data_IF_623063251842
#
_entry.id   IF_623063251842
#
_cell.length_a   1.000
_cell.length_b   1.000
_cell.length_c   1.000
_cell.angle_alpha   90.00
_cell.angle_beta   90.00
_cell.angle_gamma   90.00
#
_symmetry.space_group_name_H-M   'P 1'
#
loop_
_entity.id
_entity.type
_entity.pdbx_description
1 polymer ?
#
# COMPACT_ATOMS: atom_id res chain seq x y z
N UNK A 1 12.50 -8.11 17.94
CA UNK A 1 11.53 -7.14 17.46
C UNK A 1 11.41 -7.20 15.82
N UNK A 2 12.27 -7.51 14.77
CA UNK A 2 12.73 -7.69 13.72
C UNK A 2 11.43 -8.32 13.21
N UNK A 3 11.08 -9.76 13.72
CA UNK A 3 9.77 -9.83 13.47
C UNK A 3 8.25 -9.88 13.69
N UNK A 4 8.61 -8.80 14.86
CA UNK A 4 7.20 -8.19 14.96
C UNK A 4 7.09 -6.95 13.75
N UNK A 5 8.34 -6.22 13.32
CA UNK A 5 8.50 -5.46 12.53
C UNK A 5 8.14 -5.76 10.66
N UNK A 6 8.46 -7.27 10.27
CA UNK A 6 8.07 -7.84 9.85
C UNK A 6 6.39 -8.47 9.68
N UNK A 7 6.33 -8.84 10.36
CA UNK A 7 4.68 -9.03 10.81
C UNK A 7 4.13 -8.29 10.39
N UNK A 8 3.64 -6.81 11.69
CA UNK A 8 3.37 -6.07 10.91
C UNK A 8 3.39 -5.30 9.71
N UNK A 9 4.97 -5.32 9.06
CA UNK A 9 4.89 -4.47 8.02
C UNK A 9 5.13 -2.92 8.29
N UNK A 10 5.38 -2.75 9.45
CA UNK A 10 5.55 -1.24 9.80
C UNK A 10 6.54 -0.87 11.34
N UNK A 11 7.22 0.31 10.79
CA UNK A 11 8.29 1.15 11.89
C UNK A 11 7.80 2.36 12.33
N UNK A 12 8.00 2.20 13.31
CA UNK A 12 7.57 4.08 13.85
C UNK A 12 8.79 4.84 12.78
N UNK A 13 8.78 6.00 12.72
CA UNK A 13 9.41 6.78 12.18
C UNK A 13 10.71 7.33 12.86
N UNK A 14 10.03 7.39 14.44
CA UNK A 14 11.27 8.17 15.75
C UNK A 14 12.30 6.52 15.44
N UNK A 15 11.75 5.58 15.84
CA UNK A 15 12.70 4.07 15.64
C UNK A 15 13.17 4.15 14.08
N UNK A 16 13.11 4.59 13.20
CA UNK A 16 13.52 4.18 11.84
C UNK A 16 14.36 5.61 11.84
N UNK A 17 14.13 6.45 12.31
CA UNK A 17 15.26 7.31 12.55
C UNK A 17 16.71 7.07 13.12
N UNK A 18 16.82 6.19 14.41
CA UNK A 18 17.14 5.98 15.29
C UNK A 18 18.23 4.91 14.31
N UNK A 19 18.17 4.25 13.36
CA UNK A 19 18.49 3.18 12.86
C UNK A 19 19.67 4.07 11.88
N UNK A 20 20.97 3.23 11.84
CA UNK A 20 22.01 3.78 11.05
C UNK A 20 21.65 3.40 9.82
N UNK A 21 21.84 4.21 8.53
CA UNK A 21 21.88 3.65 6.78
C UNK A 21 21.99 2.01 6.75
N UNK A 22 23.07 1.76 7.44
CA UNK A 22 23.43 -0.01 7.22
C UNK A 22 21.97 -0.56 7.86
N UNK A 23 21.56 -0.50 9.16
CA UNK A 23 20.20 -1.06 9.48
C UNK A 23 18.76 -0.47 8.64
N UNK A 24 19.24 0.51 8.47
CA UNK A 24 17.23 0.96 7.24
C UNK A 24 17.44 0.14 5.98
N UNK A 25 18.94 0.15 5.26
CA UNK A 25 19.19 -0.60 4.02
C UNK A 25 18.37 -2.03 4.15
N UNK A 26 19.18 -2.86 5.20
CA UNK A 26 19.18 -3.85 5.77
C UNK A 26 17.35 -4.86 6.20
N UNK A 27 16.62 -3.53 7.24
CA UNK A 27 15.26 -3.59 7.50
C UNK A 27 14.50 -3.45 6.23
N UNK A 28 14.83 -2.80 5.13
CA UNK A 28 13.44 -2.89 4.07
C UNK A 28 13.86 -3.91 3.23
N UNK A 29 15.39 -4.15 3.10
CA UNK A 29 15.04 -5.23 2.13
C UNK A 29 14.59 -6.71 3.00
N UNK A 30 14.26 -6.76 4.57
CA UNK A 30 13.65 -7.99 4.86
C UNK A 30 12.44 -7.69 5.00
N UNK A 31 11.94 -6.25 4.89
CA UNK A 31 10.38 -5.93 4.74
C UNK A 31 10.00 -6.42 3.21
N UNK A 32 11.06 -6.11 2.32
CA UNK A 32 10.46 -6.54 1.17
C UNK A 32 10.69 -8.26 0.52
N UNK A 33 11.55 -9.03 0.98
CA UNK A 33 11.62 -10.46 1.17
C UNK A 33 10.55 -10.59 1.86
N UNK A 34 9.87 -10.70 3.28
CA UNK A 34 8.70 -10.68 3.62
C UNK A 34 7.62 -10.21 2.70
N UNK A 35 7.14 -9.51 2.11
CA UNK A 35 6.26 -9.02 1.24
C UNK A 35 6.08 -9.88 -0.26
N UNK A 36 7.01 -10.54 -0.38
CA UNK A 36 7.27 -11.45 -1.51
C UNK A 36 6.75 -12.39 -1.28
N UNK A 37 7.59 -13.09 -0.02
CA UNK A 37 6.98 -14.52 0.68
C UNK A 37 5.60 -14.18 1.37
N UNK A 38 5.09 -13.58 1.51
CA UNK A 38 3.15 -13.42 1.64
C UNK A 38 2.55 -13.26 0.23
N UNK A 39 3.02 -12.60 -0.68
CA UNK A 39 2.53 -12.65 -1.77
C UNK A 39 2.79 -14.32 -2.40
N UNK A 40 3.48 -14.47 -2.57
CA UNK A 40 3.62 -15.96 -3.12
C UNK A 40 2.61 -17.08 -2.00
N UNK A 41 3.33 -17.38 -0.64
CA UNK A 41 2.28 -17.55 -0.20
C UNK A 41 0.36 -17.76 -0.72
N UNK A 42 0.38 -16.27 -0.35
CA UNK A 42 -1.33 -15.80 -1.32
C UNK A 42 -1.34 -17.12 -2.75
N UNK A 43 -0.60 -16.59 -3.45
CA UNK A 43 -0.71 -17.10 -5.04
C UNK A 43 -0.72 -18.70 -4.35
N UNK A 44 0.07 -19.13 -4.07
CA UNK A 44 0.36 -21.00 -3.75
C UNK A 44 -1.10 -21.10 -2.69
N UNK A 45 -1.45 -20.40 -1.96
CA UNK A 45 -2.99 -20.89 -1.56
C UNK A 45 -3.97 -20.95 -2.05
N UNK A 46 -3.97 -19.66 -2.96
CA UNK A 46 -4.91 -19.41 -4.33
C UNK A 46 -5.17 -19.97 -5.41
N UNK A 47 -4.03 -20.67 -6.07
CA UNK A 47 -3.45 -22.35 -6.43
C UNK A 47 -4.03 -23.37 -5.84
N UNK A 48 -4.23 -23.72 -4.80
CA UNK A 48 -4.46 -24.70 -3.55
C UNK A 48 -5.53 -25.11 -3.88
N UNK A 49 -6.20 -23.97 -3.26
CA UNK A 49 -7.66 -23.32 -3.36
C UNK A 49 -8.58 -23.87 -4.29
N UNK A 50 -8.03 -23.30 -5.78
CA UNK A 50 -8.49 -23.52 -6.86
C UNK A 50 -8.93 -25.06 -7.36
N UNK A 51 -7.79 -25.91 -6.53
CA UNK A 51 -7.28 -27.47 -7.21
C UNK A 51 -8.42 -28.46 -6.19
N UNK A 52 -8.65 -28.14 -5.07
CA UNK A 52 -9.39 -28.26 -4.37
C UNK A 52 -10.54 -28.64 -3.75
N UNK A 53 -11.41 -27.17 -4.29
CA UNK A 53 -12.26 -26.90 -4.07
C UNK A 53 -12.74 -26.73 -3.08
N UNK A 54 -12.14 -26.76 -1.87
CA UNK A 54 -12.58 -26.01 -0.43
C UNK A 54 -12.75 -24.89 -0.27
N UNK A 55 -13.75 -23.96 -0.21
CA UNK A 55 -13.08 -22.62 0.42
C UNK A 55 -14.02 -22.45 1.60
N UNK A 56 -13.45 -22.08 2.86
CA UNK A 56 -13.50 -22.01 3.87
C UNK A 56 -14.67 -20.82 3.99
N UNK A 57 -15.55 -20.68 4.75
CA UNK A 57 -16.51 -19.38 4.97
C UNK A 57 -15.91 -18.35 5.74
N UNK A 58 -16.18 -17.36 4.75
CA UNK A 58 -15.06 -16.33 5.43
C UNK A 58 -16.10 -15.22 5.75
N UNK A 59 -15.74 -14.71 7.10
CA UNK A 59 -16.32 -13.71 7.99
C UNK A 59 -16.60 -11.92 7.00
N UNK A 60 -17.66 -12.17 7.01
CA UNK A 60 -18.31 -10.77 6.28
C UNK A 60 -17.62 -9.42 6.76
N UNK A 61 -16.86 -8.82 5.87
CA UNK A 61 -16.20 -7.42 6.24
C UNK A 61 -17.18 -6.78 4.98
N UNK A 62 -18.18 -5.73 5.59
CA UNK A 62 -18.66 -5.00 4.34
C UNK A 62 -18.20 -4.37 3.94
N UNK A 63 -17.69 -4.80 2.61
CA UNK A 63 -17.71 -4.26 1.00
C UNK A 63 -16.76 -5.23 0.07
N UNK A 64 -16.83 -6.53 0.60
CA UNK A 64 -15.80 -7.54 -0.28
C UNK A 64 -16.30 -7.13 -1.86
N UNK A 65 -16.17 -6.51 -2.88
CA UNK A 65 -16.32 -7.17 -4.51
C UNK A 65 -15.28 -8.11 -4.40
N UNK A 66 -15.70 -9.18 -4.87
CA UNK A 66 -14.87 -9.83 -5.07
C UNK A 66 -14.81 -10.13 -6.72
N UNK A 67 -13.48 -9.91 -7.25
CA UNK A 67 -13.36 -10.30 -8.90
C UNK A 67 -12.96 -11.69 -8.84
N UNK A 68 -14.04 -12.05 -9.38
CA UNK A 68 -13.58 -13.97 -10.24
C UNK A 68 -13.38 -13.93 -11.70
N UNK A 69 -12.03 -14.17 -11.71
CA UNK A 69 -11.22 -13.83 -13.13
C UNK A 69 -11.82 -15.39 -14.04
N UNK A 70 -12.38 -14.97 -15.52
CA UNK A 70 -12.53 -16.45 -16.03
C UNK A 70 -11.40 -16.77 -16.39
N UNK A 71 -10.99 -18.26 -16.43
CA UNK A 71 -9.84 -18.76 -16.86
C UNK A 71 -10.21 -19.41 -18.47
N UNK A 72 -8.90 -19.03 -19.36
CA UNK A 72 -8.45 -19.66 -20.91
C UNK A 72 -8.33 -20.98 -20.28
N UNK A 73 -8.55 -21.31 -22.07
CA UNK A 73 -8.13 -23.18 -22.25
C UNK A 73 -6.95 -23.44 -21.71
N UNK A 74 -5.73 -22.54 -21.34
CA UNK A 74 -4.55 -22.80 -21.11
C UNK A 74 -4.81 -23.41 -19.19
N UNK A 75 -5.35 -22.53 -18.84
CA UNK A 75 -5.65 -22.76 -17.16
C UNK A 75 -5.30 -21.05 -16.52
N UNK A 76 -4.97 -20.39 -17.80
CA UNK A 76 -4.40 -19.04 -17.19
C UNK A 76 -5.91 -18.24 -16.79
N UNK A 77 -5.57 -16.24 -17.06
CA UNK A 77 -6.66 -15.74 -16.66
C UNK A 77 -6.93 -15.29 -17.87
N UNK A 78 -8.29 -15.56 -18.57
CA UNK A 78 -8.85 -15.27 -19.42
C UNK A 78 -8.72 -14.04 -19.73
N UNK A 79 -8.05 -13.46 -20.82
CA UNK A 79 -7.79 -12.04 -21.38
C UNK A 79 -8.66 -12.15 -22.87
N UNK A 80 -9.32 -11.09 -22.84
CA UNK A 80 -10.16 -11.12 -24.12
C UNK A 80 -9.35 -9.22 -24.33
N UNK A 81 -8.70 -9.27 -25.61
CA UNK A 81 -8.41 -7.75 -26.27
C UNK A 81 -9.54 -7.71 -27.35
N UNK A 82 -10.00 -6.60 -27.42
CA UNK A 82 -10.93 -6.10 -28.72
C UNK A 82 -10.17 -6.13 -29.76
N UNK A 83 -10.80 -6.77 -30.36
CA UNK A 83 -9.93 -6.81 -31.75
C UNK A 83 -9.22 -7.76 -32.00
N UNK A 84 -8.54 -8.70 -31.48
CA UNK A 84 -7.72 -9.87 -31.16
C UNK A 84 -8.71 -11.42 -30.95
N UNK A 85 -10.01 -11.15 -30.63
CA UNK A 85 -10.49 -11.91 -30.51
C UNK A 85 -10.99 -13.10 -31.57
N UNK A 86 -11.06 -14.21 -31.89
CA UNK A 86 -11.83 -14.95 -32.62
C UNK A 86 -13.14 -14.47 -33.38
N UNK A 87 -13.19 -14.00 -34.46
CA UNK A 87 -14.23 -13.37 -35.15
C UNK A 87 -14.65 -11.78 -34.46
N UNK A 88 -13.78 -11.55 -33.74
CA UNK A 88 -13.70 -9.78 -33.62
C UNK A 88 -13.17 -9.22 -35.17
N UNK A 89 -14.19 -8.29 -35.11
CA UNK A 89 -13.34 -7.09 -36.37
C UNK A 89 -12.40 -6.32 -34.99
N UNK A 90 -11.08 -5.98 -36.36
CA UNK A 90 -10.06 -5.28 -35.76
C UNK A 90 -10.23 -4.17 -34.91
N UNK A 91 -9.35 -3.59 -34.01
CA UNK A 91 -9.73 -2.78 -32.75
C UNK A 91 -10.25 -1.31 -33.24
N UNK A 92 -9.54 -1.05 -34.98
CA UNK A 92 -9.61 0.38 -35.06
C UNK A 92 -11.15 0.18 -35.54
N UNK A 93 -11.72 -0.53 -36.36
CA UNK A 93 -12.74 -0.77 -37.14
C UNK A 93 -14.06 -1.16 -35.89
N UNK A 94 -13.77 -1.37 -34.74
CA UNK A 94 -14.83 -1.68 -33.29
C UNK A 94 -14.82 -0.28 -33.13
N UNK A 95 -13.36 0.69 -33.01
CA UNK A 95 -13.32 2.14 -32.27
C UNK A 95 -13.88 3.68 -33.19
N UNK A 96 -13.95 2.85 -34.52
CA UNK A 96 -14.65 3.72 -35.96
C UNK A 96 -16.01 3.63 -35.39
N UNK A 97 -16.32 2.61 -35.33
CA UNK A 97 -18.04 2.17 -35.26
C UNK A 97 -19.06 2.68 -34.36
N UNK A 98 -18.16 2.27 -32.67
CA UNK A 98 -18.31 2.98 -31.76
C UNK A 98 -18.35 4.77 -31.89
N UNK A 99 -17.35 5.72 -32.27
CA UNK A 99 -17.47 6.52 -32.47
C UNK A 99 -18.23 7.07 -33.08
N UNK A 100 -18.90 6.41 -34.46
CA UNK A 100 -20.01 6.97 -35.23
C UNK A 100 -21.08 6.66 -35.01
N UNK A 101 -21.48 5.93 -34.44
CA UNK A 101 -22.63 5.18 -33.37
C UNK A 101 -22.89 6.57 -32.25
N UNK A 102 -21.98 6.93 -31.27
CA UNK A 102 -22.15 7.72 -30.15
C UNK A 102 -22.23 9.16 -31.15
N UNK A 103 -21.44 9.68 -32.27
CA UNK A 103 -21.83 10.99 -32.96
C UNK A 103 -23.14 11.08 -33.51
N UNK A 104 -23.81 9.98 -33.93
CA UNK A 104 -25.56 9.57 -34.72
C UNK A 104 -26.33 9.96 -33.41
N UNK A 105 -26.43 9.01 -32.99
CA UNK A 105 -27.25 9.48 -31.59
C UNK A 105 -26.74 10.79 -30.96
N UNK A 106 -25.87 11.53 -30.29
CA UNK A 106 -26.01 12.27 -30.21
C UNK A 106 -26.35 13.71 -30.95
N UNK A 107 -26.17 13.51 -32.65
CA UNK A 107 -27.39 14.13 -33.46
C UNK A 107 -28.86 13.68 -33.60
N UNK A 108 -28.98 12.89 -33.17
CA UNK A 108 -30.43 12.29 -32.95
C UNK A 108 -30.87 13.48 -32.06
N UNK A 109 -30.17 13.16 -31.01
CA UNK A 109 -30.92 14.03 -29.63
C UNK A 109 -31.17 15.40 -29.98
N UNK A 110 -29.91 15.80 -30.72
CA UNK A 110 -30.07 17.07 -31.43
C UNK A 110 -31.55 17.24 -32.30
N UNK A 111 -31.20 16.27 -33.17
CA UNK A 111 -32.22 16.64 -33.99
C UNK A 111 -33.94 16.74 -33.10
N UNK A 112 -34.15 15.69 -32.47
CA UNK A 112 -35.49 15.32 -31.69
C UNK A 112 -35.84 16.86 -30.76
N UNK A 113 -34.56 17.58 -30.39
CA UNK A 113 -35.37 18.90 -29.47
C UNK A 113 -35.48 19.44 -30.24
N UNK A 114 -34.50 19.86 -31.68
CA UNK A 114 -34.87 21.16 -32.50
C UNK A 114 -36.27 20.71 -33.27
N UNK A 115 -36.49 19.60 -33.02
CA UNK A 115 -37.82 19.20 -33.93
C UNK A 115 -38.95 19.38 -33.31
N UNK A 116 -39.16 19.29 -31.55
CA UNK A 116 -40.02 19.65 -30.39
C UNK A 116 -40.51 21.00 -30.72
N UNK A 117 -38.94 22.00 -30.97
CA UNK A 117 -39.39 23.38 -30.97
C UNK A 117 -40.10 24.09 -32.37
N UNK A 118 -39.36 23.64 -33.41
CA UNK A 118 -40.32 23.67 -34.83
C UNK A 118 -41.72 23.18 -34.93
N UNK A 119 -42.02 22.16 -34.18
CA UNK A 119 -43.12 21.30 -33.91
C UNK A 119 -44.03 22.22 -33.29
N UNK A 120 -43.77 22.79 -32.14
CA UNK A 120 -44.72 23.73 -31.33
C UNK A 120 -44.56 25.13 -31.78
N UNK A 121 -43.95 25.75 -32.88
CA UNK A 121 -43.48 26.94 -33.50
C UNK A 121 -44.96 26.85 -34.41
N UNK A 122 -44.49 25.66 -35.17
CA UNK A 122 -45.80 25.07 -36.39
C UNK A 122 -47.04 25.34 -35.79
N UNK A 123 -47.44 24.65 -34.39
CA UNK A 123 -48.48 24.25 -33.81
C UNK A 123 -49.20 25.71 -33.29
N UNK A 124 -48.53 26.46 -32.61
CA UNK A 124 -48.83 27.82 -31.94
C UNK A 124 -49.13 28.58 -33.47
N UNK A 125 -48.26 28.70 -34.86
CA UNK A 125 -49.03 29.67 -35.44
C UNK A 125 -50.11 29.07 -36.61
N UNK A 126 -50.12 27.60 -36.85
CA UNK A 126 -51.79 27.27 -37.35
C UNK A 126 -52.70 27.36 -36.12
N UNK A 127 -52.72 27.52 -35.01
CA UNK A 127 -53.43 27.47 -33.65
C UNK A 127 -54.33 29.06 -34.05
N UNK A 128 -53.11 30.05 -34.01
CA UNK A 128 -53.28 31.82 -34.17
C UNK A 128 -53.93 32.03 -35.71
N UNK A 129 -53.14 31.50 -36.96
CA UNK A 129 -54.03 31.58 -38.16
C UNK A 129 -55.29 31.51 -38.15
N UNK A 130 -56.10 30.01 -37.54
CA UNK A 130 -57.39 29.68 -37.30
C UNK A 130 -57.90 30.09 -36.18
N UNK A 131 -57.21 30.95 -35.13
CA UNK A 131 -57.88 31.92 -34.19
C UNK A 131 -58.78 32.92 -34.64
N UNK A 132 -57.57 33.62 -35.90
CA UNK A 132 -57.92 35.16 -36.80
C UNK A 132 -58.61 34.92 -37.44
N UNK A 133 -59.09 33.59 -38.32
CA UNK A 133 -60.02 32.97 -39.60
C UNK A 133 -61.26 33.48 -38.84
N UNK A 134 -61.27 32.46 -37.36
CA UNK A 134 -62.36 32.28 -36.80
C UNK A 134 -63.35 33.47 -36.35
N UNK A 135 -62.12 34.86 -35.64
CA UNK A 135 -62.68 35.97 -35.38
C UNK A 135 -63.45 36.70 -36.79
N UNK A 136 -62.52 36.44 -38.01
CA UNK A 136 -63.32 37.26 -39.23
C UNK A 136 -64.27 36.82 -39.63
N UNK A 137 -64.39 34.95 -40.00
CA UNK A 137 -65.73 34.37 -39.90
C UNK A 137 -67.12 35.10 -38.87
N UNK A 138 -66.62 35.41 -37.60
CA UNK A 138 -67.48 35.78 -36.69
C UNK A 138 -68.19 37.13 -37.28
N UNK A 139 -67.23 38.00 -36.95
CA UNK A 139 -67.56 39.35 -37.81
C UNK A 139 -68.52 39.85 -38.94
N UNK A 140 -67.71 38.57 -39.64
CA UNK A 140 -69.07 38.21 -41.20
C UNK A 140 -70.55 37.83 -41.30
N UNK A 141 -70.58 37.13 -40.09
CA UNK A 141 -71.64 36.23 -39.78
C UNK A 141 -72.71 37.32 -38.97
N UNK A 142 -72.58 38.15 -38.42
CA UNK A 142 -73.24 39.06 -37.52
C UNK A 142 -74.11 39.87 -38.36
N UNK A 143 -73.98 39.69 -39.72
CA UNK A 143 -74.38 40.92 -40.53
C UNK A 143 -75.25 39.77 -41.68
N UNK A 144 -75.89 38.29 -41.44
CA UNK A 144 -76.34 37.76 -42.67
C UNK A 144 -77.50 36.49 -42.47
N UNK A 145 -78.24 36.68 -42.76
CA UNK A 145 -79.45 35.54 -42.37
C UNK A 145 -79.60 34.27 -42.71
N UNK A 146 -80.54 33.10 -42.46
CA UNK A 146 -80.41 31.80 -42.55
C UNK A 146 -80.45 30.48 -43.26
N UNK A 147 -80.01 30.99 -44.60
CA UNK A 147 -79.77 30.16 -45.72
C UNK A 147 -78.17 30.22 -46.02
N UNK A 148 -77.69 31.47 -45.13
CA UNK A 148 -76.36 31.54 -45.52
C UNK A 148 -75.54 30.68 -44.25
N UNK A 149 -76.44 30.12 -43.15
CA UNK A 149 -75.55 29.02 -42.43
C UNK A 149 -75.31 27.97 -42.55
N UNK A 150 -76.09 27.19 -43.50
CA UNK A 150 -75.09 26.08 -43.84
C UNK A 150 -74.29 26.22 -45.25
N UNK A 151 -74.25 27.06 -46.31
CA UNK A 151 -73.07 27.46 -46.99
C UNK A 151 -71.91 28.22 -46.02
N UNK A 152 -72.48 28.65 -45.09
CA UNK A 152 -70.71 29.48 -44.03
C UNK A 152 -70.25 28.02 -43.21
N UNK A 153 -70.97 27.13 -43.10
CA UNK A 153 -70.50 25.65 -42.90
C UNK A 153 -69.42 24.78 -43.84
N UNK A 154 -70.13 24.50 -45.06
CA UNK A 154 -69.53 24.10 -45.60
C UNK A 154 -68.01 24.87 -46.06
N UNK A 155 -68.28 26.27 -46.06
CA UNK A 155 -66.78 27.31 -46.50
C UNK A 155 -66.13 27.29 -45.35
N UNK A 156 -66.75 27.07 -43.82
CA UNK A 156 -65.56 27.09 -42.89
C UNK A 156 -64.78 25.14 -42.56
N UNK A 157 -65.65 24.42 -43.10
CA UNK A 157 -65.10 22.84 -43.03
C UNK A 157 -64.16 23.11 -44.18
N UNK A 158 -64.26 23.84 -45.59
CA UNK A 158 -63.26 23.91 -46.67
C UNK A 158 -62.01 24.57 -46.25
N UNK A 159 -62.09 25.60 -45.53
CA UNK A 159 -60.99 26.51 -44.58
C UNK A 159 -60.19 25.50 -43.93
N UNK A 160 -60.71 24.79 -43.35
CA UNK A 160 -60.09 23.56 -42.12
C UNK A 160 -59.32 22.79 -42.58
N UNK A 161 -59.99 22.13 -43.78
CA UNK A 161 -59.25 20.96 -44.90
C UNK A 161 -57.83 21.79 -45.31
N UNK A 162 -58.02 23.48 -46.13
CA UNK A 162 -56.95 23.70 -46.33
C UNK A 162 -55.53 23.86 -45.26
N UNK A 163 -56.40 24.57 -44.26
CA UNK A 163 -55.25 24.85 -42.89
C UNK A 163 -54.47 23.70 -42.48
N UNK A 164 -55.10 22.51 -42.79
CA UNK A 164 -54.54 21.16 -42.57
C UNK A 164 -53.41 20.54 -43.60
N UNK A 165 -53.97 20.62 -44.73
CA UNK A 165 -53.16 20.28 -45.57
C UNK A 165 -51.86 21.19 -45.72
N UNK A 166 -52.34 22.89 -45.27
CA UNK A 166 -51.37 23.36 -45.31
C UNK A 166 -50.09 23.01 -43.90
N UNK A 167 -50.79 22.85 -43.21
CA UNK A 167 -49.83 22.08 -41.84
C UNK A 167 -49.12 21.14 -41.86
N UNK A 168 -49.56 19.80 -42.66
CA UNK A 168 -49.06 18.85 -42.85
C UNK A 168 -48.14 19.14 -43.81
N UNK A 169 -47.94 19.50 -44.76
CA UNK A 169 -46.94 20.27 -46.00
C UNK A 169 -46.04 20.86 -45.27
N UNK A 170 -46.31 22.12 -44.23
CA UNK A 170 -45.31 22.98 -43.22
C UNK A 170 -44.33 22.01 -42.35
N UNK A 171 -44.85 20.81 -41.89
CA UNK A 171 -44.37 19.44 -40.85
C UNK A 171 -43.53 18.75 -41.46
N UNK A 172 -44.01 18.38 -43.12
CA UNK A 172 -43.12 18.16 -44.07
C UNK A 172 -41.62 18.45 -44.07
N UNK A 173 -42.23 19.88 -44.81
CA UNK A 173 -40.98 20.89 -44.89
C UNK A 173 -40.03 20.50 -43.59
N UNK A 174 -40.55 20.71 -42.68
CA UNK A 174 -39.55 21.22 -41.13
C UNK A 174 -39.01 19.83 -40.70
N UNK A 175 -39.14 18.57 -41.29
CA UNK A 175 -38.86 17.25 -41.11
C UNK A 175 -37.92 16.93 -41.93
N UNK A 176 -37.54 17.52 -43.14
CA UNK A 176 -36.96 16.97 -43.91
C UNK A 176 -35.63 17.89 -43.61
N UNK A 177 -35.73 19.61 -43.51
CA UNK A 177 -34.55 19.99 -42.97
C UNK A 177 -33.63 19.28 -41.75
N UNK A 178 -34.46 19.08 -40.82
CA UNK A 178 -33.85 18.48 -39.45
C UNK A 178 -33.39 17.27 -39.39
N UNK A 179 -33.98 16.93 -40.78
CA UNK A 179 -33.09 15.19 -41.08
C UNK A 179 -31.52 15.45 -41.69
N UNK A 180 -31.66 16.90 -42.65
CA UNK A 180 -30.54 16.80 -43.60
C UNK A 180 -29.42 18.14 -42.31
N UNK A 181 -29.75 18.31 -41.59
CA UNK A 181 -29.40 19.26 -40.04
C UNK A 181 -29.09 17.33 -39.63
N UNK A 182 -29.32 16.86 -38.81
CA UNK A 182 -29.02 15.60 -38.46
C UNK A 182 -27.68 14.58 -38.96
N UNK A 183 -27.49 14.47 -40.49
CA UNK A 183 -26.86 13.96 -40.65
C UNK A 183 -25.36 14.54 -40.82
N UNK A 184 -25.61 16.37 -41.39
CA UNK A 184 -24.37 17.33 -41.38
C UNK A 184 -23.87 16.85 -39.93
N UNK A 185 -24.72 17.36 -38.72
CA UNK A 185 -23.97 17.09 -37.46
C UNK A 185 -23.37 16.27 -37.27
N UNK A 186 -24.23 14.77 -37.12
CA UNK A 186 -23.63 13.39 -36.85
C UNK A 186 -22.06 13.06 -37.69
N UNK A 187 -21.72 13.91 -38.93
CA UNK A 187 -20.75 14.11 -39.17
C UNK A 187 -19.92 14.83 -38.63
N UNK A 188 -19.84 16.35 -38.05
CA UNK A 188 -19.07 17.28 -37.84
C UNK A 188 -18.47 15.92 -36.24
N UNK A 189 -19.66 15.68 -35.77
CA UNK A 189 -19.62 14.98 -34.34
C UNK A 189 -18.40 14.01 -34.59
N UNK A 190 -19.06 13.22 -35.20
CA UNK A 190 -18.11 11.98 -36.29
C UNK A 190 -16.23 12.49 -36.22
N UNK A 191 -16.35 13.54 -36.65
CA UNK A 191 -14.92 14.14 -37.04
C UNK A 191 -14.14 14.56 -35.92
N UNK A 192 -15.08 15.25 -34.86
CA UNK A 192 -14.68 15.84 -33.88
C UNK A 192 -14.20 14.98 -33.07
N UNK A 193 -15.36 13.78 -32.67
CA UNK A 193 -14.51 12.95 -31.92
C UNK A 193 -13.39 12.05 -32.51
N UNK A 194 -13.11 11.78 -33.37
CA UNK A 194 -11.54 10.90 -34.39
C UNK A 194 -10.27 11.80 -33.71
N UNK A 195 -10.93 13.47 -34.64
CA UNK A 195 -9.73 13.94 -33.99
C UNK A 195 -9.16 14.16 -32.53
N UNK A 196 -10.40 14.12 -31.38
CA UNK A 196 -9.94 13.80 -29.89
C UNK A 196 -9.23 12.63 -29.59
N UNK A 197 -9.42 11.82 -30.29
CA UNK A 197 -9.25 9.89 -30.08
C UNK A 197 -7.75 10.13 -30.59
N UNK A 198 -7.17 10.83 -32.20
CA UNK A 198 -5.90 10.75 -32.37
C UNK A 198 -5.06 11.49 -31.42
N UNK A 199 -5.91 12.74 -30.61
CA UNK A 199 -4.93 13.51 -29.63
C UNK A 199 -4.78 12.71 -28.58
N UNK A 200 -5.26 11.82 -28.27
CA UNK A 200 -5.44 10.96 -26.92
C UNK A 200 -4.63 9.73 -26.94
N UNK A 201 -3.87 9.39 -28.47
CA UNK A 201 -3.19 8.62 -28.44
C UNK A 201 -1.56 8.99 -27.37
N UNK A 202 -1.11 8.34 -26.83
CA UNK A 202 0.17 8.23 -25.90
C UNK A 202 1.28 8.47 -26.58
N UNK A 203 1.37 10.29 -26.68
CA UNK A 203 3.05 10.41 -27.41
C UNK A 203 4.34 9.23 -27.31
N UNK A 204 4.82 8.63 -28.85
CA UNK A 204 5.78 8.02 -28.50
C UNK A 204 7.06 8.71 -27.15
N UNK A 205 7.21 9.63 -26.74
CA UNK A 205 7.69 10.14 -25.98
C UNK A 205 7.23 9.87 -24.36
N UNK A 206 6.03 9.95 -24.42
CA UNK A 206 5.16 9.40 -22.89
C UNK A 206 5.35 8.13 -22.76
N UNK A 207 5.40 7.16 -23.64
CA UNK A 207 5.54 5.84 -23.91
C UNK A 207 6.96 5.76 -23.44
N UNK A 208 7.67 6.26 -23.53
CA UNK A 208 9.56 6.28 -23.80
C UNK A 208 10.07 6.61 -22.27
N UNK A 209 9.33 7.74 -22.18
CA UNK A 209 9.76 8.12 -20.53
C UNK A 209 8.76 7.16 -19.29
N UNK A 210 7.85 6.67 -19.49
CA UNK A 210 7.08 5.42 -19.22
C UNK A 210 7.94 4.29 -18.47
N UNK A 211 8.71 4.05 -19.84
CA UNK A 211 9.66 2.82 -19.91
C UNK A 211 10.89 3.20 -19.46
N UNK A 212 11.13 4.27 -19.73
CA UNK A 212 12.54 4.86 -18.32
C UNK A 212 12.34 4.76 -17.14
N UNK A 213 11.07 5.18 -16.44
CA UNK A 213 10.63 4.97 -15.60
C UNK A 213 10.72 3.39 -15.04
N UNK A 214 9.86 3.11 -15.10
CA UNK A 214 9.86 1.72 -15.02
C UNK A 214 11.25 1.15 -14.71
N UNK A 215 12.44 1.02 -15.76
CA UNK A 215 13.64 0.89 -15.58
C UNK A 215 14.60 1.24 -14.53
N UNK A 216 14.30 2.76 -14.63
CA UNK A 216 14.81 3.58 -13.05
C UNK A 216 14.47 2.81 -11.78
N UNK A 217 12.97 2.60 -11.80
CA UNK A 217 12.47 2.26 -10.28
C UNK A 217 13.12 0.84 -10.09
N UNK A 218 12.87 -0.47 -11.16
CA UNK A 218 13.69 -1.61 -11.07
C UNK A 218 15.32 -1.96 -10.57
N UNK A 219 15.91 -0.56 -11.23
CA UNK A 219 17.60 -0.17 -11.27
C UNK A 219 17.57 -0.21 -9.96
N UNK A 220 16.80 0.80 -8.91
CA UNK A 220 16.92 1.25 -7.83
C UNK A 220 16.77 0.14 -6.98
N UNK A 221 15.53 -0.64 -7.11
CA UNK A 221 15.30 -1.91 -6.37
C UNK A 221 16.21 -3.14 -5.97
N UNK A 222 17.14 -2.97 -7.56
CA UNK A 222 18.04 -3.84 -7.46
C UNK A 222 19.19 -3.46 -6.71
N UNK A 223 19.46 -1.81 -6.69
CA UNK A 223 21.03 -1.50 -6.02
C UNK A 223 20.60 -1.37 -4.27
N UNK A 224 19.42 -1.28 -3.92
CA UNK A 224 19.25 -1.88 -2.50
C UNK A 224 19.46 -2.88 -2.15
N UNK A 225 19.25 -4.08 -2.93
CA UNK A 225 19.30 -5.62 -2.93
C UNK A 225 20.86 -5.50 -2.84
N UNK A 226 21.97 -5.06 -3.81
CA UNK A 226 23.20 -5.36 -4.07
C UNK A 226 23.67 -4.88 -2.75
N UNK A 227 23.23 -3.50 -2.27
CA UNK A 227 23.68 -3.02 -1.00
C UNK A 227 23.79 -3.80 0.24
N UNK A 228 22.18 -3.70 0.20
CA UNK A 228 22.20 -4.78 1.31
C UNK A 228 23.20 -6.27 1.76
N UNK A 229 23.25 -7.01 0.29
CA UNK A 229 23.83 -8.09 0.34
C UNK A 229 25.33 -8.08 0.74
N UNK A 230 25.84 -6.90 -0.49
CA UNK A 230 27.36 -6.78 0.20
C UNK A 230 27.66 -5.93 1.43
N UNK A 231 26.54 -5.11 2.10
CA UNK A 231 26.90 -4.93 3.51
C UNK A 231 26.77 -6.61 4.72
N UNK A 232 26.04 -7.28 4.46
CA UNK A 232 25.88 -8.72 5.13
C UNK A 232 27.60 -9.64 4.69
N UNK A 233 27.60 -9.86 3.79
CA UNK A 233 28.90 -10.61 3.21
C UNK A 233 29.92 -10.01 3.80
N UNK A 234 30.62 -8.67 4.14
CA UNK A 234 31.63 -8.17 4.08
C UNK A 234 31.14 -8.35 5.57
N UNK A 235 30.42 -8.04 6.11
CA UNK A 235 30.11 -7.99 7.66
C UNK A 235 30.47 -9.36 8.14
N UNK A 236 30.10 -10.37 7.29
CA UNK A 236 30.26 -12.02 7.76
C UNK A 236 31.78 -12.17 7.70
N UNK A 237 32.50 -11.64 6.52
CA UNK A 237 33.53 -12.17 6.14
C UNK A 237 34.10 -11.03 7.64
N UNK A 238 34.42 -10.17 8.08
CA UNK A 238 34.64 -9.44 9.08
C UNK A 238 34.43 -10.29 10.43
N UNK A 239 33.12 -11.04 10.60
CA UNK A 239 33.28 -11.61 11.70
C UNK A 239 33.93 -13.03 11.98
N UNK A 240 33.85 -13.55 10.59
CA UNK A 240 34.68 -14.77 10.27
C UNK A 240 36.16 -14.71 10.50
N UNK A 241 36.99 -13.64 10.13
CA UNK A 241 38.17 -13.00 10.21
C UNK A 241 38.28 -12.80 12.06
N UNK A 242 37.27 -12.57 12.60
CA UNK A 242 37.27 -12.13 14.27
C UNK A 242 37.84 -13.63 15.12
N UNK A 243 36.79 -13.92 14.11
CA UNK A 243 36.70 -15.52 15.16
C UNK A 243 38.29 -16.90 14.71
N UNK A 244 38.73 -16.41 13.67
CA UNK A 244 40.21 -16.41 13.33
C UNK A 244 41.07 -16.02 13.86
N UNK A 245 41.17 -15.00 14.55
CA UNK A 245 41.74 -14.24 15.27
C UNK A 245 42.26 -14.52 16.47
N UNK A 246 41.23 -15.18 17.16
CA UNK A 246 41.47 -16.16 18.64
C UNK A 246 40.73 -15.30 19.24
N UNK A 247 40.70 -13.82 19.00
CA UNK A 247 40.05 -13.24 19.74
C UNK A 247 39.08 -13.07 20.81
N UNK A 248 38.24 -13.79 19.85
CA UNK A 248 36.26 -14.29 20.51
C UNK A 248 36.06 -15.96 20.00
N UNK A 249 36.42 -16.46 19.83
CA UNK A 249 36.52 -18.32 20.23
C UNK A 249 35.55 -18.47 21.46
N UNK A 250 36.06 -17.63 22.19
CA UNK A 250 35.49 -18.60 23.89
C UNK A 250 34.06 -17.26 23.87
N UNK A 251 33.69 -16.17 23.80
CA UNK A 251 32.03 -16.10 23.78
C UNK A 251 31.23 -16.39 22.95
N UNK A 252 31.49 -16.81 21.63
CA UNK A 252 30.64 -17.81 20.71
C UNK A 252 30.19 -19.03 20.75
N UNK A 253 31.76 -19.74 21.34
CA UNK A 253 31.75 -21.38 21.57
C UNK A 253 30.39 -22.08 22.74
N UNK A 254 30.14 -20.82 23.28
CA UNK A 254 29.52 -21.29 24.57
C UNK A 254 27.87 -21.61 23.93
N UNK A 255 27.37 -20.47 22.90
CA UNK A 255 26.12 -20.57 22.31
C UNK A 255 26.06 -21.74 21.74
N UNK A 256 26.82 -22.48 20.88
CA UNK A 256 27.07 -23.56 19.72
C UNK A 256 26.71 -24.89 20.92
N UNK A 257 27.01 -24.71 22.23
CA UNK A 257 26.98 -25.88 22.71
C UNK A 257 25.44 -25.79 23.69
N UNK A 258 24.98 -24.82 23.91
CA UNK A 258 23.73 -24.81 24.54
C UNK A 258 22.10 -24.79 23.71
N UNK A 259 22.47 -24.35 22.24
CA UNK A 259 21.76 -24.33 21.31
C UNK A 259 21.32 -25.53 20.72
N UNK A 260 22.28 -26.70 20.97
CA UNK A 260 22.40 -27.99 20.14
C UNK A 260 21.70 -28.53 21.58
N UNK A 261 21.48 -28.31 22.26
CA UNK A 261 20.35 -28.85 23.43
C UNK A 261 18.72 -28.81 23.19
N UNK A 262 18.50 -27.19 22.25
CA UNK A 262 17.08 -27.45 22.10
C UNK A 262 16.58 -27.83 20.82
N UNK A 263 17.49 -27.89 19.86
CA UNK A 263 17.37 -28.29 18.36
C UNK A 263 17.23 -29.81 18.31
N UNK A 264 17.93 -30.46 19.27
CA UNK A 264 17.18 -32.00 19.55
C UNK A 264 15.71 -32.23 20.38
N UNK A 265 15.49 -31.27 21.03
CA UNK A 265 13.99 -31.29 21.69
C UNK A 265 13.01 -31.43 20.62
N UNK A 266 13.41 -29.88 19.76
CA UNK A 266 12.50 -29.91 18.13
C UNK A 266 12.17 -30.89 17.68
N UNK A 267 13.26 -31.55 17.50
CA UNK A 267 13.41 -32.48 16.47
C UNK A 267 12.93 -34.11 16.74
N UNK A 268 12.50 -33.95 18.03
CA UNK A 268 11.26 -35.45 18.87
C UNK A 268 10.12 -34.99 18.53
N UNK A 269 9.55 -33.66 18.59
CA UNK A 269 8.20 -33.84 18.71
C UNK A 269 7.94 -33.49 17.03
N UNK A 270 8.20 -33.43 16.17
CA UNK A 270 7.83 -33.84 14.58
C UNK A 270 7.93 -35.27 13.96
N UNK A 271 7.95 -36.44 14.49
CA UNK A 271 7.38 -37.19 14.22
C UNK A 271 6.76 -38.21 15.30
N UNK A 272 5.62 -38.33 15.18
CA UNK A 272 3.95 -39.01 15.20
C UNK A 272 2.76 -38.53 15.04
N UNK A 273 2.03 -39.40 14.29
CA UNK A 273 1.06 -38.77 13.54
C UNK A 273 -0.17 -39.36 14.37
N UNK A 274 -1.11 -38.59 15.05
CA UNK A 274 -2.60 -39.16 15.38
C UNK A 274 -2.64 -39.24 16.92
N UNK A 275 -3.16 -38.21 17.56
CA UNK A 275 -3.99 -38.15 18.63
C UNK A 275 -4.36 -37.15 18.58
N UNK A 276 -6.31 -37.20 19.08
CA UNK A 276 -6.82 -35.70 19.19
C UNK A 276 -6.33 -34.79 20.44
N UNK A 277 -7.01 -33.96 20.72
CA UNK A 277 -6.61 -32.54 21.67
C UNK A 277 -6.84 -33.29 23.25
N UNK A 278 -6.04 -33.30 23.57
CA UNK A 278 -5.88 -33.33 25.16
C UNK A 278 -5.73 -32.01 25.65
N UNK A 279 -6.32 -31.67 26.80
CA UNK A 279 -6.30 -30.29 27.30
C UNK A 279 -4.84 -30.37 28.50
N UNK A 280 -4.24 -29.58 28.40
CA UNK A 280 -3.24 -29.59 29.27
C UNK A 280 -4.01 -29.22 30.37
N UNK A 281 -3.41 -29.69 31.43
CA UNK A 281 -4.66 -29.73 32.98
C UNK A 281 -3.39 -28.73 33.10
N UNK A 282 -4.69 -27.43 33.98
CA UNK A 282 -3.57 -26.23 34.42
C UNK A 282 -2.46 -25.89 35.34
N UNK A 283 -1.72 -25.37 34.97
CA UNK A 283 -0.96 -25.15 36.13
C UNK A 283 -1.34 -23.23 36.39
N UNK A 284 -1.35 -23.12 37.63
CA UNK A 284 -1.88 -21.73 37.66
C UNK A 284 -0.46 -20.70 37.79
N UNK A 285 0.09 -20.22 37.15
CA UNK A 285 0.71 -18.75 36.98
C UNK A 285 1.04 -18.15 35.71
N UNK A 286 0.39 -16.99 36.57
CA UNK A 286 0.12 -15.81 35.77
C UNK A 286 1.22 -15.66 34.52
N UNK A 287 0.72 -15.72 33.30
CA UNK A 287 1.86 -15.31 32.02
C UNK A 287 1.01 -14.01 32.00
N UNK A 288 1.66 -12.69 32.11
CA UNK A 288 1.74 -11.16 31.62
C UNK A 288 1.96 -11.74 30.20
N UNK A 289 0.71 -11.07 29.53
CA UNK A 289 0.54 -11.42 28.10
C UNK A 289 1.48 -9.73 27.30
N UNK A 290 2.66 -10.38 27.13
CA UNK A 290 3.46 -8.95 26.80
C UNK A 290 3.18 -7.97 25.66
N UNK A 291 2.26 -6.80 25.81
CA UNK A 291 1.92 -5.95 24.92
C UNK A 291 2.99 -6.17 23.70
N UNK A 292 2.36 -6.09 21.83
CA UNK A 292 3.34 -6.05 20.94
C UNK A 292 4.75 -4.79 20.85
N UNK A 293 4.22 -3.85 21.59
CA UNK A 293 5.31 -2.54 21.63
C UNK A 293 5.03 -2.23 23.38
N UNK A 294 5.97 -1.65 23.82
CA UNK A 294 6.10 -1.00 25.01
C UNK A 294 5.23 0.28 25.00
N UNK A 295 4.10 0.27 26.33
CA UNK A 295 2.98 1.50 26.01
C UNK A 295 3.22 2.73 26.84
N UNK A 296 3.70 1.96 27.64
CA UNK A 296 4.12 2.87 28.77
C UNK A 296 5.71 2.21 29.80
N UNK A 297 6.04 3.37 30.50
CA UNK A 297 7.40 3.02 31.23
C UNK A 297 6.87 1.74 32.25
N UNK A 298 6.17 2.10 32.74
CA UNK A 298 5.70 0.69 33.89
C UNK A 298 5.61 -0.97 33.37
N UNK A 299 5.16 -0.70 32.31
CA UNK A 299 5.26 -1.96 31.56
C UNK A 299 6.41 -2.57 30.90
N UNK A 300 7.92 -0.85 30.67
CA UNK A 300 9.00 -1.67 30.49
C UNK A 300 9.71 -2.06 31.47
N UNK A 301 9.31 -1.36 32.81
CA UNK A 301 9.55 -1.40 33.91
C UNK A 301 10.09 -3.15 34.30
N UNK A 302 8.35 -3.02 34.24
CA UNK A 302 8.00 -4.99 34.89
C UNK A 302 8.47 -5.70 32.99
N UNK A 303 8.82 -5.57 32.39
CA UNK A 303 9.59 -6.31 31.16
C UNK A 303 11.13 -6.61 31.87
N UNK A 304 11.43 -5.14 32.27
CA UNK A 304 13.01 -5.21 32.75
C UNK A 304 13.30 -6.11 33.69
N UNK A 305 12.68 -6.60 35.07
CA UNK A 305 12.44 -6.93 35.97
C UNK A 305 12.27 -8.43 35.97
N UNK A 306 11.17 -8.71 35.21
CA UNK A 306 10.74 -9.97 34.77
C UNK A 306 11.73 -10.86 34.05
N UNK A 307 12.08 -9.92 33.00
CA UNK A 307 12.67 -11.48 31.80
C UNK A 307 13.94 -10.86 31.24
N UNK A 308 14.80 -9.43 31.77
CA UNK A 308 16.46 -8.96 31.48
C UNK A 308 17.23 -9.17 32.96
N UNK A 309 16.31 -8.93 34.10
CA UNK A 309 17.36 -8.78 35.16
C UNK A 309 18.22 -10.51 35.75
N UNK A 310 17.10 -11.45 35.34
CA UNK A 310 17.17 -12.89 35.51
C UNK A 310 18.66 -13.12 34.53
N UNK A 311 18.23 -12.40 33.24
CA UNK A 311 19.28 -12.46 32.17
C UNK A 311 20.80 -11.65 32.49
N UNK A 312 20.82 -10.82 33.69
CA UNK A 312 21.81 -10.41 34.11
C UNK A 312 21.90 -9.04 33.24
N UNK A 313 21.06 -8.54 32.67
CA UNK A 313 20.98 -6.93 31.64
C UNK A 313 21.49 -6.08 32.38
N UNK A 314 22.74 -5.47 31.92
CA UNK A 314 23.22 -4.30 32.56
C UNK A 314 23.91 -4.71 33.74
N UNK A 315 24.26 -5.60 34.38
CA UNK A 315 25.37 -6.04 34.92
C UNK A 315 26.94 -6.02 34.37
N UNK A 316 28.15 -6.28 34.88
CA UNK A 316 29.21 -6.28 34.53
C UNK A 316 29.44 -8.06 34.44
N UNK A 317 30.16 -8.29 33.65
CA UNK A 317 30.72 -9.46 33.10
C UNK A 317 30.82 -10.73 34.85
N UNK A 318 32.16 -9.88 35.55
CA UNK A 318 32.16 -10.95 36.65
C UNK A 318 31.47 -10.23 38.40
N UNK A 319 31.01 -9.32 38.13
CA UNK A 319 30.68 -8.14 39.70
C UNK A 319 29.25 -8.52 39.42
N UNK A 320 28.73 -7.95 40.42
CA UNK A 320 26.94 -7.57 40.96
C UNK A 320 27.09 -6.10 40.81
N UNK A 321 27.73 -5.41 40.14
CA UNK A 321 27.92 -4.06 39.82
C UNK A 321 27.22 -3.84 38.33
N UNK A 322 26.53 -2.59 38.67
CA UNK A 322 25.70 -2.19 37.28
C UNK A 322 27.01 -1.15 36.58
N UNK A 323 27.02 -2.06 35.11
CA UNK A 323 27.84 -1.75 33.68
C UNK A 323 27.82 0.17 33.88
N UNK A 324 29.39 0.35 33.59
CA UNK A 324 29.27 1.60 33.77
C UNK A 324 28.63 2.00 32.35
N UNK A 325 27.92 1.39 31.32
CA UNK A 325 27.89 2.08 30.14
C UNK A 325 26.29 2.01 30.17
N UNK A 326 25.25 1.40 31.27
CA UNK A 326 24.41 1.13 31.10
C UNK A 326 23.58 2.04 31.90
N UNK A 327 22.26 2.64 31.11
CA UNK A 327 21.43 3.32 31.47
C UNK A 327 20.40 2.83 31.48
N UNK A 328 19.16 3.71 32.05
CA UNK A 328 17.93 3.01 32.33
C UNK A 328 16.65 3.63 31.26
N UNK A 329 15.92 3.95 31.53
CA UNK A 329 15.31 4.20 30.17
C UNK A 329 15.22 5.82 30.60
N UNK A 330 16.33 6.30 29.08
CA UNK A 330 16.43 7.63 28.55
C UNK A 330 16.03 7.74 27.23
N UNK A 331 16.05 9.03 26.80
CA UNK A 331 15.68 9.73 25.89
C UNK A 331 16.91 9.50 24.50
N UNK A 332 16.97 9.75 23.58
CA UNK A 332 18.40 9.91 22.62
C UNK A 332 18.45 11.09 22.85
N UNK A 333 18.18 12.06 22.95
CA UNK A 333 18.24 13.43 23.48
C UNK A 333 19.49 13.63 24.52
N UNK A 334 18.44 12.59 25.68
CA UNK A 334 19.35 12.85 27.15
C UNK A 334 20.99 12.19 26.87
N UNK A 335 20.98 11.04 25.63
CA UNK A 335 21.93 10.40 25.34
C UNK A 335 22.75 10.74 24.69
N UNK A 336 22.43 11.91 24.04
CA UNK A 336 23.73 12.65 23.09
C UNK A 336 23.91 14.23 23.68
N UNK A 337 23.42 14.17 25.14
CA UNK A 337 23.88 15.35 25.71
C UNK A 337 24.45 14.77 26.91
N UNK A 338 24.59 13.28 27.30
CA UNK A 338 25.53 12.77 27.95
C UNK A 338 26.88 12.75 26.97
N UNK A 339 26.67 12.39 25.99
CA UNK A 339 28.16 11.71 25.06
C UNK A 339 28.42 13.20 24.34
N UNK A 340 27.98 14.27 24.58
CA UNK A 340 28.45 15.22 23.60
C UNK A 340 29.76 16.02 23.92
N UNK A 341 30.49 15.84 24.94
CA UNK A 341 31.78 16.17 25.55
C UNK A 341 32.48 15.50 25.88
N UNK A 342 32.12 13.72 25.12
CA UNK A 342 33.14 12.66 25.26
C UNK A 342 34.10 12.58 23.63
N UNK A 343 35.06 11.95 24.08
CA UNK A 343 35.96 11.70 23.05
C UNK A 343 35.49 10.65 21.89
N UNK A 344 35.51 10.16 20.51
CA UNK A 344 34.98 9.49 19.66
C UNK A 344 35.62 8.58 20.01
N UNK A 345 34.32 7.32 20.13
CA UNK A 345 34.07 5.93 20.73
C UNK A 345 33.36 5.81 21.72
N UNK A 346 33.49 6.80 22.58
CA UNK A 346 32.18 7.02 23.65
C UNK A 346 31.03 6.33 23.44
N UNK A 347 30.14 5.70 24.75
CA UNK A 347 29.11 5.09 24.23
C UNK A 347 28.45 4.44 25.61
N UNK A 348 27.03 4.82 25.01
CA UNK A 348 26.24 4.19 26.79
C UNK A 348 24.97 3.15 25.62
N UNK A 349 24.53 2.28 26.93
CA UNK A 349 23.22 1.48 26.09
C UNK A 349 21.83 1.76 27.39
N UNK A 350 21.27 1.85 26.30
CA UNK A 350 19.84 2.94 27.00
C UNK A 350 18.45 2.42 26.50
N UNK A 351 17.75 1.59 27.36
CA UNK A 351 16.29 0.76 28.19
C UNK A 351 15.78 1.97 26.55
N UNK A 352 15.26 1.23 25.54
CA UNK A 352 13.96 1.65 25.00
C UNK A 352 12.76 2.16 25.57
N UNK A 353 12.14 2.97 24.50
CA UNK A 353 10.36 3.11 25.24
C UNK A 353 9.65 3.46 24.22
N UNK A 354 10.37 2.57 22.89
CA UNK A 354 9.97 2.33 21.63
C UNK A 354 9.33 0.67 20.90
N UNK A 355 10.70 -0.36 22.19
CA UNK A 355 10.80 -1.27 21.32
C UNK A 355 11.01 -2.69 22.50
N UNK A 356 10.40 -3.36 22.70
CA UNK A 356 11.14 -4.38 23.69
C UNK A 356 12.61 -5.00 23.20
N UNK A 357 13.57 -3.86 24.13
CA UNK A 357 15.17 -4.33 23.27
C UNK A 357 15.75 -2.56 24.22
N UNK A 358 16.91 -2.46 24.06
CA UNK A 358 17.82 -1.46 23.90
C UNK A 358 18.41 -0.83 22.69
N UNK A 359 19.39 0.60 22.89
CA UNK A 359 19.55 1.04 22.01
C UNK A 359 20.55 1.83 22.76
N UNK A 360 22.34 1.21 21.16
CA UNK A 360 23.55 1.85 21.78
C UNK A 360 23.75 3.31 21.19
N UNK A 361 24.04 3.68 22.05
CA UNK A 361 24.04 5.11 21.38
C UNK A 361 25.32 5.43 21.29
N UNK A 362 26.40 6.15 20.36
CA UNK A 362 27.63 6.05 20.00
C UNK A 362 28.33 7.33 19.30
N UNK A 363 29.26 8.11 20.50
CA UNK A 363 29.65 9.30 19.68
C UNK A 363 30.42 9.03 18.42
N UNK A 364 30.87 9.70 17.49
CA UNK A 364 31.60 10.01 16.55
C UNK A 364 32.28 11.86 16.34
N UNK A 365 33.57 11.57 15.35
CA UNK A 365 34.12 12.63 15.82
C UNK A 365 32.72 13.79 15.41
N UNK A 366 31.99 13.69 14.61
CA UNK A 366 31.19 14.85 13.79
C UNK A 366 29.45 14.41 14.33
N UNK A 367 28.93 13.93 15.83
CA UNK A 367 27.46 13.55 15.61
C UNK A 367 27.29 12.09 16.31
N UNK A 368 26.46 11.62 16.43
CA UNK A 368 26.22 10.72 17.28
C UNK A 368 25.26 9.86 16.09
N UNK A 369 25.41 8.36 16.50
CA UNK A 369 25.04 7.30 15.99
C UNK A 369 23.94 6.12 17.09
N UNK A 370 23.18 5.75 16.53
CA UNK A 370 22.11 4.92 17.43
C UNK A 370 22.17 3.48 16.39
N UNK A 371 22.51 2.26 17.74
CA UNK A 371 22.19 0.98 17.38
C UNK A 371 21.04 0.04 17.59
N UNK A 372 19.99 -0.32 17.83
CA UNK A 372 19.08 -0.86 18.16
C UNK A 372 19.77 -2.42 18.47
N UNK A 373 19.17 -2.51 19.18
CA UNK A 373 19.33 -3.95 20.12
C UNK A 373 18.24 -5.28 20.36
N UNK A 374 18.10 -6.01 19.25
CA UNK A 374 16.87 -6.91 19.74
C UNK A 374 16.91 -7.80 20.86
N UNK A 375 16.28 -7.54 21.68
CA UNK A 375 16.12 -8.32 23.45
C UNK A 375 15.08 -9.22 23.10
N UNK A 376 14.27 -9.86 21.97
CA UNK A 376 12.99 -10.19 21.97
C UNK A 376 13.11 -11.75 22.13
N UNK A 377 14.38 -12.19 22.26
CA UNK A 377 14.24 -13.47 22.15
C UNK A 377 15.61 -14.18 23.57
N UNK A 378 15.92 -15.09 23.37
CA UNK A 378 16.92 -15.56 24.42
C UNK A 378 18.43 -15.05 24.21
N UNK A 379 18.22 -14.38 23.08
CA UNK A 379 19.83 -13.75 22.89
C UNK A 379 19.81 -12.21 23.17
N UNK A 380 20.80 -11.31 22.39
CA UNK A 380 20.99 -10.18 21.61
C UNK A 380 21.94 -9.77 20.69
N UNK A 381 21.29 -9.24 19.94
CA UNK A 381 22.15 -9.03 18.62
C UNK A 381 21.57 -7.27 18.47
N UNK A 382 22.65 -6.65 17.49
CA UNK A 382 22.04 -5.91 16.94
C UNK A 382 21.40 -5.85 15.94
N UNK A 383 20.13 -5.02 15.70
CA UNK A 383 18.64 -5.19 14.57
C UNK A 383 19.08 -5.11 13.09
N UNK A 384 18.95 -6.17 12.36
CA UNK A 384 19.56 -6.34 10.74
C UNK A 384 20.95 -6.08 10.58
N UNK A 385 21.80 -5.82 11.73
CA UNK A 385 23.19 -5.61 11.25
C UNK A 385 24.26 -7.02 11.62
N UNK A 386 23.74 -7.22 12.37
CA UNK A 386 24.73 -8.37 13.18
C UNK A 386 24.12 -9.94 12.89
N UNK A 387 24.66 -10.28 12.96
CA UNK A 387 24.35 -12.50 12.68
C UNK A 387 24.49 -13.11 13.79
N UNK A 388 25.39 -12.46 14.91
CA UNK A 388 25.69 -12.98 16.02
C UNK A 388 25.28 -12.68 17.04
N UNK A 389 24.70 -13.84 17.60
CA UNK A 389 23.50 -13.80 18.61
C UNK A 389 24.86 -13.79 20.21
N UNK A 390 24.24 -13.01 21.19
CA UNK A 390 25.14 -13.21 21.86
C UNK A 390 23.99 -13.36 23.40
N UNK A 391 24.80 -14.21 24.20
CA UNK A 391 23.71 -14.86 25.57
C UNK A 391 23.64 -13.68 26.21
N UNK A 392 24.34 -12.74 26.68
CA UNK A 392 24.14 -11.38 27.41
C UNK A 392 24.02 -10.24 27.03
N UNK A 393 23.77 -9.18 27.15
CA UNK A 393 23.84 -7.88 26.71
C UNK A 393 25.36 -7.70 27.14
N UNK A 394 25.94 -7.49 28.22
CA UNK A 394 27.56 -7.47 28.57
C UNK A 394 28.49 -8.39 27.10
N UNK A 395 28.08 -9.48 27.03
CA UNK A 395 28.87 -10.10 25.83
C UNK A 395 28.58 -9.42 24.66
N UNK A 396 27.28 -8.74 24.10
CA UNK A 396 27.26 -7.90 22.83
C UNK A 396 28.30 -6.77 23.24
N UNK A 397 27.98 -5.88 24.26
CA UNK A 397 29.20 -4.88 24.57
C UNK A 397 30.96 -5.41 24.42
N UNK A 398 30.95 -6.12 25.44
CA UNK A 398 32.59 -6.71 25.03
C UNK A 398 32.85 -7.34 23.70
N UNK A 399 32.11 -7.85 22.96
CA UNK A 399 32.76 -8.44 21.28
C UNK A 399 32.59 -6.96 20.86
N UNK A 400 32.30 -6.08 20.74
CA UNK A 400 32.33 -5.14 20.13
C UNK A 400 32.99 -3.69 21.07
N UNK A 401 33.99 -4.15 21.69
CA UNK A 401 35.28 -3.40 22.58
C UNK A 401 36.01 -3.89 21.47
N UNK A 402 36.06 -4.93 20.70
CA UNK A 402 37.25 -5.09 19.69
C UNK A 402 36.80 -5.72 18.36
N UNK A 403 35.83 -5.73 18.44
CA UNK A 403 35.34 -5.91 16.94
C UNK A 403 34.45 -4.47 16.63
N UNK A 404 34.24 -4.26 14.86
CA UNK A 404 33.68 -3.00 14.49
C UNK A 404 31.86 -3.74 14.78
N UNK A 405 31.11 -2.70 14.98
CA UNK A 405 29.71 -2.94 14.39
C UNK A 405 29.22 -3.22 13.07
N UNK A 406 30.24 -1.76 12.59
CA UNK A 406 29.88 -1.84 10.56
C UNK A 406 31.07 -1.85 10.56
N UNK A 407 31.06 -2.03 8.97
CA UNK A 407 32.29 -2.16 8.04
C UNK A 407 32.72 -0.96 7.53
N UNK A 408 31.30 -0.04 7.21
CA UNK A 408 31.30 1.25 6.52
C UNK A 408 31.67 2.18 7.90
N UNK A 409 31.24 2.27 8.91
CA UNK A 409 31.63 3.13 10.01
C UNK A 409 32.71 2.84 10.67
N UNK A 410 33.05 2.03 10.97
CA UNK A 410 34.05 1.20 11.86
C UNK A 410 34.17 1.53 13.48
N UNK A 411 32.70 1.48 13.99
CA UNK A 411 32.38 1.83 15.31
C UNK A 411 33.14 0.80 16.15
N UNK A 412 33.98 0.76 17.05
CA UNK A 412 34.54 0.24 18.05
C UNK A 412 34.22 0.78 19.22
N UNK A 413 33.77 -0.09 20.32
CA UNK A 413 33.39 0.33 21.50
C UNK A 413 34.31 0.95 22.28
N UNK A 414 35.27 1.97 22.67
CA UNK A 414 36.00 2.37 23.54
C UNK A 414 35.67 2.77 24.94
N UNK A 415 34.84 3.82 24.86
CA UNK A 415 34.63 4.32 26.15
C UNK A 415 33.43 4.18 27.02
N UNK A 416 32.86 3.76 27.95
CA UNK A 416 31.56 3.76 28.89
C UNK A 416 31.42 5.07 29.12
N UNK A 417 30.08 5.79 28.91
CA UNK A 417 29.92 7.07 29.51
C UNK A 417 28.94 6.56 30.66
N UNK A 418 29.15 7.11 31.81
CA UNK A 418 28.72 6.71 33.06
C UNK A 418 27.63 7.94 33.38
N UNK A 419 27.09 7.47 34.72
CA UNK A 419 25.83 8.16 34.99
C UNK A 419 26.59 9.12 36.10
N UNK A 420 25.57 10.85 35.41
CA UNK A 420 25.68 12.01 36.00
C UNK A 420 25.04 12.25 37.03
N UNK A 421 23.86 11.83 36.86
CA UNK A 421 22.63 11.79 38.01
C UNK A 421 22.89 11.48 39.69
N UNK A 422 21.83 11.50 40.15
CA UNK A 422 21.83 10.96 41.75
C UNK A 422 20.42 10.96 42.45
N UNK A 423 19.51 10.35 42.08
CA UNK A 423 19.85 9.04 41.93
C UNK A 423 20.23 8.43 40.39
N UNK A 424 20.82 6.96 39.82
CA UNK A 424 21.17 6.95 38.91
C UNK A 424 20.07 6.84 37.55
N UNK A 425 20.12 7.04 36.81
CA UNK A 425 18.75 7.18 35.82
C UNK A 425 18.10 5.59 35.64
N UNK A 426 19.31 4.35 36.34
CA UNK A 426 18.41 2.93 36.11
C UNK A 426 18.09 2.89 37.19
N UNK A 427 17.87 3.70 38.47
CA UNK A 427 17.66 3.19 39.77
C UNK A 427 15.90 2.62 39.43
N UNK A 428 15.22 2.34 38.93
CA UNK A 428 13.92 2.16 38.67
C UNK A 428 13.81 0.51 38.36
N UNK A 429 14.89 0.59 37.64
CA UNK A 429 14.82 -1.08 36.78
C UNK A 429 15.64 -2.43 37.98
N UNK A 430 16.27 -1.26 39.15
CA UNK A 430 16.98 -2.37 39.95
C UNK A 430 16.62 -2.48 40.99
N UNK A 431 15.53 -1.50 41.77
CA UNK A 431 14.52 -1.22 42.89
C UNK A 431 14.19 -2.76 42.79
#
# INVERSE_FOLDING_TARGET
>A
MLQQILHDMYIDPELLAELSDVQKHILFYKMREEQLRRWREREAWEALAQVEGLRPPKVKRASDKHIQWLLGADGEVWVWIMGEGPGDKPYEEISEELIAERARLQAQQEAEELWRQKEAEITKKFRDALANEKARILAEKWKVEMEDRKAAKVLEERIHEEFKRKEEEERKQGEEQIRLQEEQRAKELYWTLKQAQLQSLPSEKEEREWEEQLRRSKAADEERSRRAQRARDEYQRHSLRAIQKGTVAGLSSRFRELGQSHDQEARLYHHLPGLGPLSPLAVPGRTWERPLRPVSREVIVRWFKEEQLPRRAGFERSTKAIAPWFHGIISREDAEDLLENMTEGAFLVRVSEKIWGYTLSYRLQKGFKHFLVDASGDFYSFLGVDPNRHATLTDLIDFHKEEIITVSGGELLQEPCGQRDSPPDYHLLFE
#
